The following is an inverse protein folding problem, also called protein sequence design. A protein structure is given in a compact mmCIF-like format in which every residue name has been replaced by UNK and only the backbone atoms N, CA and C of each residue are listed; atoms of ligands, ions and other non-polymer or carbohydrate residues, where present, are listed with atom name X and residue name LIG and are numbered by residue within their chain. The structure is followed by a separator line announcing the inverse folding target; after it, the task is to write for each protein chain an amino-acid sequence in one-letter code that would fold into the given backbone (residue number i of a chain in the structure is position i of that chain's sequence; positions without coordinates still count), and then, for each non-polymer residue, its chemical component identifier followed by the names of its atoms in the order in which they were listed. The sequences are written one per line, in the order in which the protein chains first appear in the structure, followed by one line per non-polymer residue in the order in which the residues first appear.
data_IF_134503005886
#
_entry.id   IF_134503005886
#
_cell.length_a   1.000
_cell.length_b   1.000
_cell.length_c   1.000
_cell.angle_alpha   90.00
_cell.angle_beta   90.00
_cell.angle_gamma   90.00
#
_symmetry.space_group_name_H-M   'P 1'
#
loop_
_entity.id
_entity.type
_entity.pdbx_description
1 polymer ?
#
# COMPACT_ATOMS: atom_id res chain seq x y z
N UNK A 1 -29.38 29.71 44.18
CA UNK A 1 -28.78 29.98 42.88
C UNK A 1 -28.62 28.37 42.68
N UNK A 2 -29.32 27.77 42.35
CA UNK A 2 -29.08 26.17 41.83
C UNK A 2 -29.79 25.20 40.77
N UNK A 3 -30.45 25.89 39.78
CA UNK A 3 -31.04 25.71 38.81
C UNK A 3 -30.86 26.03 37.16
N UNK A 4 -29.67 26.07 36.72
CA UNK A 4 -28.89 26.11 35.22
C UNK A 4 -28.57 24.72 34.87
N UNK A 5 -27.85 23.68 36.56
CA UNK A 5 -27.30 22.55 36.14
C UNK A 5 -28.31 21.62 35.36
N UNK A 6 -29.54 21.70 35.92
CA UNK A 6 -30.17 20.58 35.82
C UNK A 6 -31.07 20.23 34.48
N UNK A 7 -30.61 22.10 34.10
CA UNK A 7 -31.60 22.57 32.51
C UNK A 7 -30.40 21.83 31.46
N UNK A 8 -29.16 21.76 31.29
CA UNK A 8 -28.65 21.40 30.59
C UNK A 8 -28.33 20.14 30.66
N UNK A 9 -28.57 19.24 31.38
CA UNK A 9 -28.35 17.73 32.07
C UNK A 9 -29.59 17.18 31.05
N UNK A 10 -30.92 18.07 31.30
CA UNK A 10 -31.78 17.37 30.24
C UNK A 10 -31.42 17.55 28.89
N UNK A 11 -31.17 18.92 28.66
CA UNK A 11 -30.99 19.35 26.70
C UNK A 11 -30.21 18.16 26.64
N UNK A 12 -29.45 17.92 27.36
CA UNK A 12 -27.89 16.53 26.28
C UNK A 12 -28.44 14.82 26.46
N UNK A 13 -29.31 15.10 27.73
CA UNK A 13 -29.75 14.02 27.74
C UNK A 13 -30.70 13.90 26.54
N UNK A 14 -31.93 14.68 25.93
CA UNK A 14 -32.73 14.80 24.57
C UNK A 14 -31.86 14.78 23.46
N UNK A 15 -30.76 15.15 23.37
CA UNK A 15 -30.39 15.22 22.03
C UNK A 15 -29.54 13.48 21.71
N UNK A 16 -28.93 13.31 23.45
CA UNK A 16 -28.52 11.81 22.88
C UNK A 16 -29.68 10.59 22.56
N UNK A 17 -30.65 11.07 23.14
CA UNK A 17 -31.88 9.88 23.25
C UNK A 17 -32.26 10.39 21.74
N UNK A 18 -32.64 11.46 21.13
CA UNK A 18 -33.15 12.06 19.74
C UNK A 18 -31.73 10.61 18.87
N UNK A 19 -30.60 11.45 18.89
CA UNK A 19 -29.24 10.54 18.57
C UNK A 19 -29.99 9.23 18.14
N UNK A 20 -30.08 8.42 19.03
CA UNK A 20 -29.72 7.12 19.21
C UNK A 20 -31.33 6.78 18.58
N UNK A 21 -32.47 7.08 18.18
CA UNK A 21 -34.14 6.90 17.83
C UNK A 21 -33.32 7.11 16.40
N UNK A 22 -32.85 8.05 16.05
CA UNK A 22 -32.28 8.50 14.19
C UNK A 22 -31.45 7.35 14.11
N UNK A 23 -30.40 6.70 14.71
CA UNK A 23 -29.28 6.20 14.26
C UNK A 23 -30.32 4.70 14.15
N UNK A 24 -31.35 4.28 15.31
CA UNK A 24 -31.74 2.84 15.35
C UNK A 24 -32.91 2.88 13.99
N UNK A 25 -33.29 4.19 13.86
CA UNK A 25 -34.47 3.47 12.89
C UNK A 25 -33.69 4.02 11.12
N UNK A 26 -32.51 4.35 10.77
CA UNK A 26 -31.79 4.31 9.84
C UNK A 26 -30.89 2.78 9.90
N UNK A 27 -31.09 2.80 10.55
CA UNK A 27 -30.61 0.97 10.93
C UNK A 27 -31.94 -0.12 10.40
N UNK A 28 -32.90 0.13 10.89
CA UNK A 28 -34.14 -0.58 10.49
C UNK A 28 -34.12 -0.04 8.60
N UNK A 29 -33.70 0.73 8.70
CA UNK A 29 -34.18 1.35 7.21
C UNK A 29 -33.83 0.17 5.91
N UNK A 30 -32.10 0.59 6.60
CA UNK A 30 -30.94 -0.11 5.93
C UNK A 30 -31.23 -1.59 5.95
N UNK A 31 -31.70 -2.39 6.98
CA UNK A 31 -32.08 -3.76 7.16
C UNK A 31 -32.93 -4.14 6.33
N UNK A 32 -34.02 -3.19 6.41
CA UNK A 32 -35.19 -3.92 5.10
C UNK A 32 -35.02 -3.67 4.01
N UNK A 33 -34.36 -2.35 3.56
CA UNK A 33 -33.84 -2.79 1.94
C UNK A 33 -32.82 -3.42 1.47
N UNK A 34 -31.83 -4.14 2.36
CA UNK A 34 -30.86 -5.07 2.90
C UNK A 34 -31.97 -6.65 2.15
N UNK A 35 -33.23 -6.50 3.21
CA UNK A 35 -33.69 -7.66 2.95
C UNK A 35 -34.29 -7.77 1.82
N UNK A 36 -34.91 -6.34 1.38
CA UNK A 36 -35.33 -6.12 -0.53
C UNK A 36 -35.22 -6.80 -1.43
N UNK A 37 -33.81 -6.53 -1.48
CA UNK A 37 -33.19 -6.82 -2.18
C UNK A 37 -32.52 -7.97 -1.92
N UNK A 38 -32.32 -8.74 -1.41
CA UNK A 38 -32.13 -10.25 -1.04
C UNK A 38 -33.36 -11.01 -1.33
N UNK A 39 -34.46 -10.37 -1.12
CA UNK A 39 -35.96 -11.38 -1.78
C UNK A 39 -35.82 -11.34 -3.25
N UNK A 40 -35.21 -9.90 -2.94
CA UNK A 40 -35.37 -9.69 -4.94
C UNK A 40 -34.26 -10.77 -5.88
N UNK A 41 -33.04 -10.65 -5.84
CA UNK A 41 -32.33 -11.69 -5.80
C UNK A 41 -32.97 -13.20 -5.77
N UNK A 42 -32.97 -13.33 -4.59
CA UNK A 42 -33.81 -14.97 -4.45
C UNK A 42 -34.70 -15.06 -5.41
N UNK A 43 -35.11 -14.18 -5.69
CA UNK A 43 -36.69 -14.97 -6.87
C UNK A 43 -36.16 -14.41 -8.28
N UNK A 44 -35.18 -14.08 -8.25
CA UNK A 44 -34.28 -13.33 -10.14
C UNK A 44 -34.03 -15.33 -10.46
N UNK A 45 -32.92 -15.47 -8.76
CA UNK A 45 -32.29 -16.68 -9.07
C UNK A 45 -32.91 -18.33 -9.26
N UNK A 46 -34.22 -18.22 -8.31
CA UNK A 46 -35.06 -19.21 -8.72
C UNK A 46 -35.62 -18.94 -10.30
N UNK A 47 -36.69 -17.92 -10.48
CA UNK A 47 -36.62 -17.56 -12.13
C UNK A 47 -36.03 -18.29 -12.96
N UNK A 48 -34.65 -18.41 -13.25
CA UNK A 48 -33.41 -18.63 -13.60
C UNK A 48 -33.04 -19.73 -12.96
N UNK A 49 -33.22 -20.55 -12.98
CA UNK A 49 -33.42 -21.98 -12.32
C UNK A 49 -34.48 -22.87 -12.74
N UNK A 50 -35.88 -22.17 -12.71
CA UNK A 50 -37.00 -22.52 -13.68
C UNK A 50 -36.59 -22.63 -14.92
N UNK A 51 -36.53 -21.38 -15.74
CA UNK A 51 -36.09 -20.99 -16.84
C UNK A 51 -35.29 -22.59 -17.21
N UNK A 52 -34.10 -22.64 -16.50
CA UNK A 52 -32.91 -24.01 -17.10
C UNK A 52 -33.64 -24.80 -17.02
N UNK A 53 -34.31 -25.25 -15.73
CA UNK A 53 -34.91 -26.52 -15.54
C UNK A 53 -36.05 -26.88 -16.80
N UNK A 54 -36.70 -25.90 -17.49
CA UNK A 54 -37.74 -25.75 -18.72
C UNK A 54 -36.99 -25.77 -20.01
N UNK A 55 -35.70 -25.44 -19.83
CA UNK A 55 -34.86 -25.60 -21.84
C UNK A 55 -34.32 -26.67 -21.26
N UNK A 56 -34.37 -27.68 -20.26
CA UNK A 56 -33.26 -28.74 -19.82
C UNK A 56 -34.76 -30.17 -20.25
N UNK A 57 -36.01 -29.40 -19.98
CA UNK A 57 -37.13 -30.34 -19.61
C UNK A 57 -37.55 -30.23 -21.73
N UNK A 58 -37.66 -29.92 -22.08
CA UNK A 58 -37.94 -29.73 -23.77
C UNK A 58 -37.39 -30.96 -24.49
N UNK A 59 -37.91 -31.50 -25.29
CA UNK A 59 -37.40 -32.75 -25.81
C UNK A 59 -36.87 -32.02 -27.13
N UNK A 60 -35.64 -33.08 -27.01
CA UNK A 60 -35.15 -32.33 -28.31
C UNK A 60 -35.53 -33.25 -29.33
N UNK A 61 -36.76 -33.02 -29.95
CA UNK A 61 -37.07 -33.56 -31.36
C UNK A 61 -35.91 -32.92 -32.48
N UNK A 62 -34.96 -34.31 -32.52
CA UNK A 62 -33.92 -34.15 -33.91
C UNK A 62 -34.98 -34.77 -34.60
N UNK A 63 -35.59 -33.51 -35.53
CA UNK A 63 -36.06 -33.72 -36.56
C UNK A 63 -34.73 -33.79 -37.37
N UNK A 64 -34.57 -35.43 -37.94
CA UNK A 64 -33.24 -35.90 -38.97
C UNK A 64 -33.37 -34.83 -40.40
N UNK A 65 -33.68 -33.92 -40.25
CA UNK A 65 -32.65 -33.01 -41.72
C UNK A 65 -31.55 -33.22 -42.33
N UNK A 66 -31.60 -33.98 -43.51
CA UNK A 66 -30.28 -34.13 -44.01
C UNK A 66 -29.18 -33.18 -43.56
N UNK A 67 -28.31 -33.84 -43.10
CA UNK A 67 -27.35 -33.02 -42.25
C UNK A 67 -26.47 -32.53 -43.55
N UNK A 68 -26.51 -31.10 -43.09
CA UNK A 68 -26.18 -30.01 -44.09
C UNK A 68 -24.45 -30.49 -43.69
N UNK A 69 -23.56 -30.62 -45.18
CA UNK A 69 -21.76 -31.07 -44.73
C UNK A 69 -22.02 -29.55 -43.37
N UNK A 70 -20.86 -30.17 -42.43
CA UNK A 70 -20.03 -28.96 -41.15
C UNK A 70 -20.19 -27.51 -42.18
N UNK A 71 -21.01 -26.83 -41.75
CA UNK A 71 -20.61 -25.60 -42.10
C UNK A 71 -19.41 -25.57 -41.04
N UNK A 72 -18.21 -25.64 -41.60
CA UNK A 72 -16.82 -24.99 -40.88
C UNK A 72 -17.27 -23.61 -40.34
N UNK A 73 -17.86 -23.58 -39.58
CA UNK A 73 -18.30 -22.28 -38.28
C UNK A 73 -16.85 -21.61 -38.57
N UNK A 74 -16.98 -20.39 -39.91
CA UNK A 74 -16.38 -19.52 -40.16
C UNK A 74 -15.47 -19.41 -38.74
N UNK A 75 -14.64 -19.32 -38.10
CA UNK A 75 -13.65 -19.49 -36.85
C UNK A 75 -13.77 -18.26 -36.94
N UNK A 76 -14.74 -17.33 -36.20
CA UNK A 76 -14.93 -15.86 -36.65
C UNK A 76 -13.21 -15.15 -36.05
N UNK A 77 -12.69 -15.06 -37.37
CA UNK A 77 -11.39 -14.27 -37.57
C UNK A 77 -10.57 -14.04 -36.19
N UNK A 78 -10.40 -14.82 -35.13
CA UNK A 78 -9.65 -14.18 -34.68
C UNK A 78 -8.46 -13.72 -34.44
N UNK A 79 -8.68 -12.22 -33.66
CA UNK A 79 -7.20 -11.85 -34.39
C UNK A 79 -5.91 -12.34 -33.88
N UNK A 80 -4.96 -12.25 -34.64
CA UNK A 80 -3.95 -12.89 -33.69
C UNK A 80 -2.96 -12.00 -33.21
N UNK A 81 -2.54 -12.93 -32.22
CA UNK A 81 -1.60 -11.67 -31.10
C UNK A 81 -0.85 -10.45 -31.39
N UNK A 82 -0.18 -10.68 -32.23
CA UNK A 82 0.32 -9.66 -33.16
C UNK A 82 -0.90 -8.52 -33.40
N UNK A 83 -1.47 -8.96 -34.23
CA UNK A 83 -2.65 -8.07 -34.41
C UNK A 83 -3.22 -7.59 -33.05
N UNK A 84 -3.24 -7.94 -32.17
CA UNK A 84 -3.77 -7.79 -30.80
C UNK A 84 -3.14 -7.04 -29.96
N UNK A 85 -1.78 -6.71 -30.25
CA UNK A 85 -0.41 -6.18 -29.56
C UNK A 85 -1.25 -4.73 -30.38
N UNK A 86 -0.77 -4.42 -32.27
CA UNK A 86 -0.91 -4.05 -32.50
C UNK A 86 -2.16 -2.65 -32.37
N UNK A 87 -3.32 -3.28 -32.07
CA UNK A 87 -4.79 -2.73 -31.72
C UNK A 87 -4.37 -2.25 -30.32
N UNK A 88 -3.38 -2.72 -29.16
CA UNK A 88 -3.32 -2.26 -27.69
C UNK A 88 -2.30 -0.58 -28.20
N UNK A 89 -1.18 -1.13 -29.09
CA UNK A 89 -0.60 0.30 -29.03
C UNK A 89 -1.51 1.60 -30.09
N UNK A 90 -2.30 1.35 -31.06
CA UNK A 90 -3.32 2.04 -31.76
C UNK A 90 -4.31 2.79 -30.60
N UNK A 91 -4.38 2.63 -29.10
CA UNK A 91 -5.38 3.67 -28.51
C UNK A 91 -4.49 4.18 -28.12
N UNK A 92 -5.43 5.20 -28.01
CA UNK A 92 -4.79 6.52 -27.85
C UNK A 92 -5.77 6.96 -26.72
N UNK A 93 -5.35 7.39 -25.65
CA UNK A 93 -5.84 7.95 -24.53
C UNK A 93 -6.18 9.43 -24.86
N UNK A 94 -7.40 9.39 -25.34
CA UNK A 94 -7.71 11.05 -24.97
C UNK A 94 -8.42 11.89 -23.70
N UNK A 95 -8.15 12.91 -23.37
CA UNK A 95 -8.29 13.66 -21.95
C UNK A 95 -10.21 13.32 -22.52
N UNK A 96 -10.68 13.42 -21.41
CA UNK A 96 -12.21 13.53 -21.34
C UNK A 96 -12.72 12.28 -21.79
N UNK A 97 -14.29 12.23 -22.16
CA UNK A 97 -14.99 11.47 -22.20
C UNK A 97 -14.22 10.08 -23.12
N UNK A 98 -13.64 10.03 -23.67
CA UNK A 98 -13.38 9.05 -24.30
C UNK A 98 -12.16 8.03 -23.31
N UNK A 99 -11.32 8.58 -21.95
CA UNK A 99 -10.78 7.90 -21.18
C UNK A 99 -11.67 6.32 -21.11
N UNK A 100 -12.97 6.42 -20.21
CA UNK A 100 -13.30 5.36 -19.82
C UNK A 100 -13.67 4.11 -21.44
N UNK A 101 -13.73 4.74 -22.47
CA UNK A 101 -13.99 4.32 -23.96
C UNK A 101 -12.58 3.30 -23.68
N UNK A 102 -11.24 3.93 -24.17
CA UNK A 102 -10.32 3.41 -24.06
C UNK A 102 -9.53 2.24 -23.51
N UNK A 103 -10.22 2.46 -21.41
CA UNK A 103 -9.90 1.77 -20.03
C UNK A 103 -10.75 0.20 -21.11
N UNK A 104 -11.98 0.82 -21.45
CA UNK A 104 -12.65 -0.58 -22.13
C UNK A 104 -11.89 -1.42 -22.98
N UNK A 105 -11.84 -0.63 -23.96
CA UNK A 105 -10.81 -1.68 -25.35
C UNK A 105 -9.85 -2.05 -24.61
N UNK A 106 -9.35 -1.53 -23.96
CA UNK A 106 -7.89 -1.70 -22.94
C UNK A 106 -7.65 -3.50 -22.73
N UNK A 107 -8.96 -2.87 -21.44
CA UNK A 107 -9.12 -4.43 -21.12
C UNK A 107 -9.57 -5.63 -21.98
N UNK A 108 -10.45 -5.51 -22.96
CA UNK A 108 -10.83 -6.19 -23.74
C UNK A 108 -10.09 -7.18 -24.27
N UNK A 109 -9.20 -5.69 -24.97
CA UNK A 109 -7.71 -6.37 -25.88
C UNK A 109 -6.96 -7.28 -24.82
N UNK A 110 -6.46 -6.85 -23.79
CA UNK A 110 -5.69 -7.82 -22.88
C UNK A 110 -6.70 -9.07 -22.73
N UNK A 111 -7.84 -9.04 -22.20
CA UNK A 111 -8.50 -10.16 -22.49
C UNK A 111 -8.57 -10.98 -23.66
N UNK A 112 -8.37 -10.57 -24.46
CA UNK A 112 -8.40 -11.60 -25.67
C UNK A 112 -6.74 -12.06 -25.80
N UNK A 113 -6.06 -10.98 -25.42
CA UNK A 113 -4.96 -11.49 -25.84
C UNK A 113 -4.07 -13.01 -24.36
N UNK A 114 -4.77 -12.67 -23.21
CA UNK A 114 -4.78 -13.60 -22.76
C UNK A 114 -5.36 -15.02 -22.90
N UNK A 115 -6.43 -14.91 -23.30
CA UNK A 115 -7.12 -15.97 -23.68
C UNK A 115 -6.84 -17.04 -24.83
N UNK A 116 -5.50 -16.24 -25.71
CA UNK A 116 -4.77 -16.40 -26.53
C UNK A 116 -4.14 -17.93 -26.01
N UNK A 117 -3.53 -17.65 -24.55
CA UNK A 117 -2.73 -18.38 -23.69
C UNK A 117 -1.04 -18.14 -24.22
N UNK A 118 -0.76 -19.60 -23.93
CA UNK A 118 0.86 -19.60 -24.32
C UNK A 118 1.01 -19.56 -26.02
N UNK A 119 0.33 -19.16 -26.49
CA UNK A 119 0.07 -18.76 -28.35
C UNK A 119 0.52 -17.18 -28.60
N UNK A 120 0.44 -16.56 -27.44
CA UNK A 120 0.67 -15.07 -26.64
C UNK A 120 2.03 -14.45 -26.45
N UNK A 121 2.98 -15.80 -26.49
CA UNK A 121 4.12 -15.15 -25.61
C UNK A 121 5.04 -15.09 -26.74
N UNK A 122 5.35 -15.43 -27.81
CA UNK A 122 6.22 -14.92 -28.89
C UNK A 122 5.83 -13.42 -28.61
N UNK A 123 4.57 -12.68 -29.36
CA UNK A 123 4.26 -11.40 -30.07
C UNK A 123 4.63 -10.49 -28.84
N UNK A 124 4.19 -11.12 -27.53
CA UNK A 124 4.72 -10.36 -25.91
C UNK A 124 6.10 -9.88 -25.72
N UNK A 125 6.54 -10.98 -26.04
CA UNK A 125 8.44 -11.20 -25.89
C UNK A 125 8.61 -10.15 -26.75
N UNK A 126 7.97 -9.99 -28.44
CA UNK A 126 8.81 -9.06 -28.74
C UNK A 126 8.24 -7.57 -28.78
N UNK A 127 7.34 -7.21 -28.31
CA UNK A 127 6.53 -6.23 -27.59
C UNK A 127 7.53 -5.54 -26.49
N UNK A 128 7.47 -6.24 -25.36
CA UNK A 128 8.59 -6.07 -24.61
C UNK A 128 9.57 -5.53 -24.43
N UNK A 129 10.35 -6.27 -25.50
CA UNK A 129 12.09 -6.13 -26.06
C UNK A 129 11.80 -5.28 -26.85
N UNK A 130 11.21 -4.19 -27.69
CA UNK A 130 11.01 -3.01 -27.84
C UNK A 130 11.68 -1.57 -26.82
N UNK A 131 11.29 -2.58 -25.39
CA UNK A 131 10.97 -0.99 -24.68
C UNK A 131 9.96 -0.04 -24.79
N UNK A 132 9.36 0.02 -25.82
CA UNK A 132 7.92 0.58 -25.93
C UNK A 132 6.53 0.49 -24.61
N UNK A 133 6.42 1.90 -24.41
CA UNK A 133 5.47 1.61 -23.51
C UNK A 133 4.20 2.74 -23.86
N UNK A 134 3.05 2.38 -23.49
CA UNK A 134 2.01 3.43 -23.64
C UNK A 134 1.51 3.64 -22.25
N UNK A 135 1.26 4.98 -22.04
CA UNK A 135 0.21 5.36 -20.66
C UNK A 135 -0.80 5.48 -20.82
N UNK A 136 -1.45 5.06 -20.04
CA UNK A 136 -2.89 5.19 -20.63
C UNK A 136 -3.98 5.80 -19.49
N UNK A 137 -2.66 7.05 -19.13
CA UNK A 137 -3.06 8.32 -18.70
C UNK A 137 -4.49 8.23 -17.08
N UNK A 138 -4.29 6.99 -16.41
CA UNK A 138 -4.97 7.25 -15.13
C UNK A 138 -4.69 8.02 -14.60
N UNK A 139 -5.15 9.11 -14.16
CA UNK A 139 -5.33 10.14 -13.36
C UNK A 139 -6.03 9.38 -12.24
N UNK A 140 -5.98 8.48 -12.23
CA UNK A 140 -6.35 7.87 -10.70
C UNK A 140 -5.73 7.33 -9.88
N UNK A 141 -3.96 7.10 -10.51
CA UNK A 141 -2.77 7.23 -9.50
C UNK A 141 -2.90 8.15 -8.47
N UNK A 142 -3.05 9.20 -8.99
CA UNK A 142 -3.14 10.15 -7.60
C UNK A 142 -3.95 10.43 -6.08
N UNK A 143 -5.02 9.21 -6.46
CA UNK A 143 -6.00 9.48 -5.30
C UNK A 143 -6.06 8.03 -4.73
N UNK A 144 -5.22 6.66 -5.24
CA UNK A 144 -5.15 5.60 -4.67
C UNK A 144 -3.62 5.63 -4.11
N UNK A 145 -3.37 6.63 -3.58
CA UNK A 145 -1.94 6.82 -2.65
C UNK A 145 -2.22 5.74 -1.70
N UNK A 146 -3.21 4.94 -1.21
CA UNK A 146 -3.02 4.00 -0.05
C UNK A 146 -1.75 2.63 -0.64
N UNK A 147 -1.01 2.68 -1.32
CA UNK A 147 0.11 2.30 -1.69
C UNK A 147 1.21 2.65 -0.41
N UNK A 148 0.96 1.82 0.87
CA UNK A 148 2.08 1.97 1.89
C UNK A 148 3.33 2.18 1.00
N UNK A 149 3.85 3.43 1.68
CA UNK A 149 5.34 3.82 1.05
C UNK A 149 6.14 2.43 1.37
N UNK A 150 6.74 2.53 0.38
CA UNK A 150 7.66 0.91 0.74
C UNK A 150 7.26 -0.64 0.58
N UNK A 151 5.89 -0.67 0.41
CA UNK A 151 5.90 -2.04 -0.43
C UNK A 151 5.60 -2.00 -1.68
N UNK A 152 5.80 -2.96 -2.48
CA UNK A 152 5.88 -3.43 -3.40
C UNK A 152 4.30 -3.35 -4.18
N UNK A 153 3.88 -2.78 -5.58
CA UNK A 153 2.70 -2.39 -5.98
C UNK A 153 2.08 -3.76 -6.46
N UNK A 154 0.93 -4.46 -5.89
CA UNK A 154 1.05 -5.86 -6.07
C UNK A 154 -0.14 -5.96 -6.93
N UNK A 155 -0.99 -5.07 -7.20
CA UNK A 155 -2.32 -5.19 -7.96
C UNK A 155 -2.89 -3.71 -8.68
N UNK A 156 -2.85 -3.40 -9.78
CA UNK A 156 -3.64 -2.44 -10.25
C UNK A 156 -5.40 -2.93 -10.81
N UNK A 157 -6.59 -1.69 -10.40
CA UNK A 157 -7.63 -1.76 -10.67
C UNK A 157 -7.59 -1.74 -12.22
N UNK A 158 -6.94 -1.41 -12.73
CA UNK A 158 -6.73 -0.95 -14.50
C UNK A 158 -4.91 -0.65 -14.41
N UNK A 159 -4.46 -1.32 -15.16
CA UNK A 159 -2.95 -1.19 -15.73
C UNK A 159 -2.60 0.37 -16.08
N UNK A 160 -1.75 1.09 -15.19
CA UNK A 160 -1.18 2.53 -15.31
C UNK A 160 -0.45 2.75 -16.90
N UNK A 161 -0.27 1.69 -17.68
CA UNK A 161 0.31 1.58 -18.71
C UNK A 161 0.48 0.75 -19.53
N UNK A 162 0.62 -0.01 -21.43
CA UNK A 162 0.19 -1.15 -21.60
C UNK A 162 1.42 -1.90 -21.38
N UNK A 163 2.42 -1.69 -21.10
CA UNK A 163 3.44 -2.94 -20.25
C UNK A 163 2.93 -3.72 -18.86
N UNK A 164 2.57 -2.86 -17.88
CA UNK A 164 1.73 -3.52 -16.78
C UNK A 164 0.82 -4.46 -17.28
N UNK A 165 -0.38 -4.14 -17.91
CA UNK A 165 -1.39 -4.83 -18.56
C UNK A 165 -0.99 -5.97 -19.30
N UNK A 166 0.34 -6.31 -19.71
CA UNK A 166 0.98 -6.95 -20.83
C UNK A 166 1.85 -8.02 -19.50
N UNK A 167 2.28 -7.42 -18.31
CA UNK A 167 2.83 -8.49 -17.28
C UNK A 167 1.78 -9.56 -16.24
N UNK A 168 0.35 -8.63 -16.59
CA UNK A 168 -0.63 -8.69 -15.77
C UNK A 168 -1.55 -10.22 -16.36
N UNK A 169 -1.26 -9.93 -17.95
CA UNK A 169 -1.65 -11.16 -19.04
C UNK A 169 -0.23 -12.55 -18.46
N UNK A 170 0.95 -12.07 -19.01
CA UNK A 170 1.91 -13.32 -18.42
C UNK A 170 1.74 -13.74 -17.28
N UNK A 171 1.20 -13.22 -16.07
CA UNK A 171 0.83 -13.52 -14.89
C UNK A 171 -0.22 -14.26 -15.39
N UNK A 172 -1.14 -14.07 -15.56
CA UNK A 172 -2.66 -14.74 -15.93
C UNK A 172 -2.47 -16.50 -17.31
N UNK A 173 -1.61 -15.61 -18.12
CA UNK A 173 -1.32 -17.14 -19.03
C UNK A 173 -0.38 -17.96 -18.20
N UNK A 174 0.31 -18.03 -16.92
CA UNK A 174 1.27 -18.37 -16.32
C UNK A 174 2.01 -19.48 -17.20
N UNK A 175 3.13 -20.03 -16.19
CA UNK A 175 3.87 -21.42 -16.60
C UNK A 175 4.94 -21.12 -16.83
N UNK A 176 5.98 -22.10 -17.33
CA UNK A 176 7.49 -21.47 -17.19
C UNK A 176 8.03 -20.27 -17.74
N UNK A 177 7.60 -20.89 -19.03
CA UNK A 177 7.63 -19.70 -20.30
C UNK A 177 7.24 -18.34 -20.35
N UNK A 178 5.79 -17.72 -19.11
CA UNK A 178 5.43 -16.80 -19.38
C UNK A 178 6.47 -16.30 -17.92
N UNK A 179 7.01 -17.42 -16.79
CA UNK A 179 7.78 -16.27 -15.64
C UNK A 179 9.45 -16.59 -16.96
N UNK A 180 9.32 -16.86 -17.48
CA UNK A 180 11.14 -16.37 -18.54
C UNK A 180 10.80 -15.26 -18.81
N UNK A 181 9.77 -14.93 -19.83
CA UNK A 181 9.47 -13.78 -20.42
C UNK A 181 9.33 -12.53 -19.31
N UNK A 182 8.40 -12.88 -18.03
CA UNK A 182 8.43 -11.74 -16.76
C UNK A 182 10.12 -11.45 -16.37
N UNK A 183 10.38 -12.23 -16.62
CA UNK A 183 12.22 -12.56 -15.82
C UNK A 183 13.02 -11.75 -17.05
N UNK A 184 13.14 -11.74 -18.06
CA UNK A 184 13.56 -11.43 -19.35
C UNK A 184 13.22 -9.88 -19.04
N UNK A 185 12.03 -9.35 -18.99
CA UNK A 185 11.56 -8.36 -19.17
C UNK A 185 12.41 -7.51 -17.37
N UNK A 186 12.34 -8.29 -16.46
CA UNK A 186 13.07 -7.81 -15.09
C UNK A 186 14.58 -7.41 -15.08
N UNK A 187 14.79 -7.80 -15.94
CA UNK A 187 16.99 -8.26 -16.50
C UNK A 187 16.97 -7.05 -17.56
N UNK A 188 15.72 -6.23 -18.14
CA UNK A 188 16.03 -5.30 -19.13
C UNK A 188 15.41 -3.84 -18.79
N UNK A 189 14.79 -4.36 -17.71
CA UNK A 189 13.91 -2.59 -17.69
C UNK A 189 14.90 -1.90 -16.70
N UNK A 190 14.65 -0.52 -16.93
CA UNK A 190 15.27 0.60 -16.18
C UNK A 190 14.18 1.27 -15.25
N UNK A 191 13.42 1.16 -15.17
CA UNK A 191 12.49 1.62 -14.08
C UNK A 191 12.02 1.01 -13.03
N UNK A 192 12.22 1.61 -11.87
CA UNK A 192 11.79 0.61 -10.40
C UNK A 192 10.87 0.12 -10.21
N UNK A 193 9.84 0.91 -10.38
CA UNK A 193 8.10 0.26 -10.25
C UNK A 193 8.50 -0.72 -11.12
N UNK A 194 8.45 -0.78 -12.03
CA UNK A 194 8.39 -2.17 -12.99
C UNK A 194 9.48 -3.25 -12.69
N UNK A 195 10.41 -3.03 -12.15
CA UNK A 195 11.24 -3.84 -11.27
C UNK A 195 10.84 -4.39 -10.07
N UNK A 196 9.78 -3.86 -9.53
CA UNK A 196 8.83 -3.89 -8.51
C UNK A 196 7.84 -4.58 -8.36
N UNK A 197 7.05 -4.60 -9.71
CA UNK A 197 6.33 -4.99 -9.86
C UNK A 197 6.71 -6.84 -10.22
N UNK A 198 7.56 -6.61 -11.85
CA UNK A 198 7.88 -7.89 -12.05
C UNK A 198 8.20 -8.74 -11.03
N UNK A 199 9.48 -8.26 -9.81
CA UNK A 199 9.54 -8.67 -8.47
C UNK A 199 8.63 -9.70 -7.92
N UNK A 200 7.60 -8.72 -7.53
CA UNK A 200 6.27 -9.16 -6.67
C UNK A 200 5.56 -10.10 -7.80
N UNK A 201 5.24 -10.18 -9.01
CA UNK A 201 4.38 -11.15 -9.90
C UNK A 201 5.56 -12.28 -9.43
N UNK A 202 6.63 -12.46 -10.15
CA UNK A 202 7.76 -13.42 -9.98
C UNK A 202 8.03 -14.16 -8.36
N UNK A 203 7.95 -13.64 -7.63
CA UNK A 203 7.45 -13.68 -6.27
C UNK A 203 6.01 -14.47 -6.23
N UNK A 204 5.03 -14.28 -6.49
CA UNK A 204 3.98 -14.71 -6.57
C UNK A 204 3.97 -16.49 -7.65
N UNK A 205 4.14 -16.53 -8.91
CA UNK A 205 4.31 -16.98 -9.47
C UNK A 205 5.43 -18.33 -9.22
N UNK A 206 6.97 -18.16 -8.59
CA UNK A 206 7.86 -18.94 -8.28
C UNK A 206 8.54 -18.59 -7.55
N UNK A 207 8.15 -18.50 -5.97
CA UNK A 207 8.39 -18.20 -4.65
C UNK A 207 10.27 -17.98 -4.69
N UNK A 208 10.66 -17.27 -4.57
CA UNK A 208 12.26 -17.20 -4.20
C UNK A 208 13.12 -17.52 -5.22
N UNK A 209 12.73 -17.99 -6.32
CA UNK A 209 13.60 -18.19 -7.55
C UNK A 209 14.08 -17.73 -8.44
N UNK A 210 13.38 -16.41 -8.56
CA UNK A 210 13.81 -15.41 -8.82
C UNK A 210 14.72 -13.53 -7.52
N UNK A 211 15.00 -14.63 -6.52
CA UNK A 211 15.54 -13.81 -5.82
C UNK A 211 16.40 -12.65 -5.83
N UNK A 212 17.40 -13.86 -6.67
CA UNK A 212 19.00 -12.96 -6.80
C UNK A 212 18.51 -12.23 -7.88
N UNK A 213 18.28 -12.42 -8.86
CA UNK A 213 17.88 -11.61 -10.43
C UNK A 213 17.15 -10.31 -9.56
N UNK A 214 16.13 -10.28 -8.99
CA UNK A 214 15.83 -9.31 -8.31
C UNK A 214 16.66 -7.95 -7.74
N UNK A 215 17.46 -8.83 -7.14
CA UNK A 215 18.08 -8.25 -6.02
C UNK A 215 19.57 -7.49 -6.48
N UNK A 216 19.82 -8.00 -7.62
CA UNK A 216 20.87 -7.38 -8.34
C UNK A 216 20.70 -6.23 -9.02
N UNK A 217 19.48 -6.26 -9.97
CA UNK A 217 18.88 -5.93 -10.85
C UNK A 217 18.29 -4.17 -9.89
N UNK A 218 17.77 -4.67 -8.52
CA UNK A 218 17.32 -3.85 -7.91
C UNK A 218 19.07 -2.84 -7.12
N UNK A 219 20.12 -3.30 -7.23
CA UNK A 219 21.49 -2.84 -6.55
C UNK A 219 22.20 -2.28 -7.91
N UNK A 220 22.00 -2.75 -8.83
CA UNK A 220 22.36 -2.07 -10.34
C UNK A 220 21.62 -0.55 -10.49
N UNK A 221 20.03 -0.84 -10.80
CA UNK A 221 19.26 0.42 -10.60
C UNK A 221 19.67 1.40 -9.48
N UNK A 222 19.55 1.18 -8.17
CA UNK A 222 20.21 2.34 -7.43
C UNK A 222 21.41 2.98 -7.20
N UNK A 223 22.50 2.05 -7.63
CA UNK A 223 24.09 2.34 -8.10
C UNK A 223 24.11 3.35 -9.14
N UNK A 224 23.08 3.27 -9.86
CA UNK A 224 23.21 4.16 -11.04
C UNK A 224 22.60 5.46 -10.91
N UNK A 225 23.58 6.54 -11.61
CA UNK A 225 23.22 8.03 -11.73
C UNK A 225 22.18 8.10 -12.46
N UNK A 226 21.41 7.30 -13.09
CA UNK A 226 20.14 7.75 -14.14
C UNK A 226 19.15 8.40 -13.71
N UNK A 227 19.74 9.48 -14.33
CA UNK A 227 18.01 10.45 -13.71
C UNK A 227 16.92 10.24 -15.08
N UNK A 228 16.04 9.96 -14.52
CA UNK A 228 15.02 9.62 -14.80
C UNK A 228 14.52 10.85 -15.37
N UNK A 229 13.80 11.22 -16.69
CA UNK A 229 13.59 12.13 -17.08
C UNK A 229 12.51 12.03 -17.81
N UNK A 230 11.32 10.74 -17.55
CA UNK A 230 10.20 10.37 -17.13
C UNK A 230 9.07 11.89 -16.81
N UNK A 231 7.96 12.08 -17.44
CA UNK A 231 7.20 12.69 -16.54
C UNK A 231 5.89 11.98 -16.24
N UNK A 232 6.13 10.39 -16.27
CA UNK A 232 5.36 9.58 -15.41
C UNK A 232 5.02 9.82 -14.08
N UNK A 233 3.88 9.58 -13.33
CA UNK A 233 3.79 10.08 -11.68
C UNK A 233 4.47 8.65 -11.26
N UNK A 234 4.34 7.71 -11.79
CA UNK A 234 5.20 6.28 -11.26
C UNK A 234 6.26 6.12 -11.14
N UNK A 235 7.28 6.95 -11.96
CA UNK A 235 8.74 6.99 -12.15
C UNK A 235 9.18 8.18 -10.81
N UNK A 236 8.33 8.85 -10.58
CA UNK A 236 8.98 9.57 -9.38
C UNK A 236 9.09 9.20 -8.20
N UNK A 237 8.75 7.77 -7.80
CA UNK A 237 9.33 7.07 -6.26
C UNK A 237 10.12 6.41 -6.70
N UNK A 238 10.92 6.45 -8.38
CA UNK A 238 11.68 4.76 -8.24
C UNK A 238 12.64 4.48 -7.26
N UNK A 239 13.03 5.15 -6.41
CA UNK A 239 13.62 4.65 -5.27
C UNK A 239 13.38 3.79 -4.23
N UNK A 240 12.36 4.59 -4.11
CA UNK A 240 11.21 3.72 -2.99
C UNK A 240 10.81 2.56 -3.35
N UNK A 241 10.64 2.20 -4.65
CA UNK A 241 10.46 1.01 -5.48
C UNK A 241 11.26 0.16 -5.42
N UNK A 242 12.74 0.34 -5.62
CA UNK A 242 14.07 -0.13 -5.71
C UNK A 242 14.64 -0.88 -3.97
N UNK A 243 13.55 0.32 -2.96
CA UNK A 243 14.54 -0.47 -1.71
C UNK A 243 13.38 -1.46 -1.40
N UNK A 244 12.07 -1.53 -1.77
CA UNK A 244 11.40 -2.02 -1.52
C UNK A 244 11.56 -3.43 -1.92
N UNK A 245 12.46 -3.86 -2.93
CA UNK A 245 12.35 -4.70 -3.08
C UNK A 245 14.07 -5.26 -2.64
N UNK A 246 14.63 -4.59 -1.83
CA UNK A 246 15.85 -5.05 -1.09
C UNK A 246 14.74 -5.54 0.06
N UNK A 247 14.17 -4.95 0.61
CA UNK A 247 12.92 -5.21 2.16
C UNK A 247 12.25 -6.18 1.59
N UNK A 248 11.94 -6.36 0.66
CA UNK A 248 11.09 -8.04 0.54
C UNK A 248 11.74 -8.94 0.71
N UNK A 249 12.80 -9.08 0.49
CA UNK A 249 14.07 -10.46 0.50
C UNK A 249 14.84 -10.16 1.75
N UNK A 250 14.75 -8.85 2.90
CA UNK A 250 15.58 -8.78 3.70
C UNK A 250 16.75 -8.60 3.80
N UNK A 251 17.16 -8.07 2.32
CA UNK A 251 18.53 -7.62 2.05
C UNK A 251 19.59 -6.30 2.55
N UNK A 252 20.19 -6.72 3.34
CA UNK A 252 21.14 -5.89 4.10
C UNK A 252 22.30 -5.51 3.60
N UNK A 253 22.40 -6.31 2.17
CA UNK A 253 24.08 -5.80 1.93
C UNK A 253 23.99 -4.72 1.52
N UNK A 254 23.16 -3.64 1.02
CA UNK A 254 23.21 -2.43 0.27
C UNK A 254 23.06 -1.20 1.27
N UNK A 255 22.94 -1.84 2.72
CA UNK A 255 22.87 -0.60 3.76
C UNK A 255 24.14 0.33 4.12
N UNK A 256 25.26 -0.23 3.96
CA UNK A 256 26.60 0.70 3.82
C UNK A 256 26.62 1.53 1.95
N UNK A 257 26.36 1.34 1.36
CA UNK A 257 25.99 2.13 0.21
C UNK A 257 24.87 3.30 0.46
N UNK A 258 23.66 2.76 1.05
CA UNK A 258 22.55 3.63 1.06
C UNK A 258 22.55 4.42 2.65
N UNK A 259 23.36 4.22 3.29
CA UNK A 259 24.14 5.26 4.16
C UNK A 259 25.04 6.39 3.31
N UNK A 260 26.15 5.70 2.40
CA UNK A 260 26.64 6.69 2.02
C UNK A 260 26.08 7.86 0.50
N UNK A 261 25.00 7.45 0.89
CA UNK A 261 23.54 8.33 -0.12
C UNK A 261 22.52 9.11 0.53
N UNK A 262 22.44 8.58 1.44
CA UNK A 262 21.21 9.32 2.78
C UNK A 262 21.59 10.89 2.78
N UNK A 263 22.71 11.44 2.63
CA UNK A 263 22.51 12.90 2.19
C UNK A 263 23.41 13.15 1.44
N UNK A 264 22.20 13.39 0.04
CA UNK A 264 22.86 13.77 -1.20
C UNK A 264 23.95 15.09 -1.76
N UNK A 265 24.25 15.27 -2.59
CA UNK A 265 25.56 16.34 -2.77
C UNK A 265 24.92 17.40 -2.64
N UNK A 266 23.34 18.08 -2.85
CA UNK A 266 23.15 19.23 -2.54
C UNK A 266 22.44 19.59 -1.38
N UNK A 267 22.33 18.91 -0.03
CA UNK A 267 21.74 19.04 1.37
C UNK A 267 20.76 18.26 1.70
N UNK A 268 19.83 17.33 0.40
CA UNK A 268 18.42 16.85 0.75
C UNK A 268 18.93 15.15 1.26
N UNK A 269 18.10 15.25 1.77
CA UNK A 269 17.76 13.60 2.49
C UNK A 269 17.46 12.80 1.87
N UNK A 270 17.86 11.62 1.31
CA UNK A 270 17.33 10.56 0.96
C UNK A 270 16.05 10.01 1.67
N UNK A 271 15.00 10.22 1.48
CA UNK A 271 13.89 9.74 2.49
C UNK A 271 13.42 7.72 2.37
N UNK A 272 13.52 7.55 1.06
CA UNK A 272 13.56 6.10 0.88
C UNK A 272 15.38 5.38 1.38
N UNK A 273 16.38 5.80 1.30
CA UNK A 273 17.16 5.46 2.11
C UNK A 273 17.54 5.23 3.65
N UNK A 274 16.68 6.33 4.30
CA UNK A 274 16.60 6.36 5.74
C UNK A 274 15.19 5.45 5.53
N UNK A 275 14.26 5.07 4.89
CA UNK A 275 13.36 3.87 5.23
C UNK A 275 14.21 2.93 5.12
N UNK A 276 14.73 2.32 4.08
CA UNK A 276 15.41 1.40 3.93
C UNK A 276 15.87 1.15 5.03
N UNK A 277 17.33 1.53 5.28
CA UNK A 277 17.78 1.72 6.59
C UNK A 277 17.39 1.44 7.87
N UNK A 278 16.60 2.07 8.26
CA UNK A 278 15.28 1.58 9.27
C UNK A 278 14.85 0.65 9.03
N UNK A 279 14.28 -0.23 7.77
CA UNK A 279 13.55 -1.39 7.96
C UNK A 279 14.57 -2.49 8.26
N UNK A 280 15.83 -2.47 6.76
CA UNK A 280 16.77 -2.91 6.93
C UNK A 280 17.57 -4.03 8.42
N UNK A 281 17.78 -2.73 9.08
CA UNK A 281 18.91 -2.62 10.18
C UNK A 281 17.87 -2.52 11.76
N UNK A 282 16.66 -2.30 11.52
CA UNK A 282 16.14 -1.34 13.18
C UNK A 282 16.95 -0.98 13.53
N UNK A 283 16.70 -0.92 15.47
CA UNK A 283 17.80 -0.34 16.09
C UNK A 283 19.17 0.25 15.36
N UNK A 284 19.88 -0.48 14.73
CA UNK A 284 21.17 -0.03 13.99
C UNK A 284 21.20 0.51 13.21
N UNK A 285 19.65 1.10 12.60
CA UNK A 285 19.84 2.42 11.80
C UNK A 285 20.17 3.78 12.99
N UNK A 286 20.21 3.82 14.36
CA UNK A 286 19.71 4.63 15.29
C UNK A 286 21.09 5.32 15.26
N UNK A 287 22.14 5.08 14.98
CA UNK A 287 23.55 5.77 15.63
C UNK A 287 23.75 6.05 14.04
N UNK A 288 23.25 5.81 12.49
CA UNK A 288 23.63 6.24 11.19
C UNK A 288 22.47 7.43 11.12
N UNK A 289 21.18 7.19 11.63
CA UNK A 289 20.48 8.36 11.65
C UNK A 289 20.67 9.46 12.56
N UNK A 290 21.37 9.50 13.68
CA UNK A 290 22.26 10.24 14.40
C UNK A 290 23.37 10.90 13.81
N UNK A 291 24.37 10.55 13.22
CA UNK A 291 25.52 11.24 12.26
C UNK A 291 24.74 11.67 11.43
N UNK A 292 23.71 11.23 10.69
CA UNK A 292 23.38 11.66 9.48
C UNK A 292 22.41 13.25 10.10
N UNK A 293 22.37 13.23 11.14
CA UNK A 293 21.29 13.86 11.75
C UNK A 293 23.01 15.85 12.34
N UNK A 294 24.07 15.11 12.56
CA UNK A 294 24.54 16.07 12.67
C UNK A 294 25.92 16.55 11.20
N UNK A 295 25.46 15.99 10.73
CA UNK A 295 26.02 16.91 9.05
C UNK A 295 25.85 18.19 8.62
N UNK A 296 27.10 18.41 8.18
CA UNK A 296 26.75 20.25 8.01
C UNK A 296 26.01 20.52 6.64
N UNK A 297 25.88 19.89 5.94
CA UNK A 297 25.38 19.58 4.77
C UNK A 297 23.41 19.47 4.90
N UNK A 298 23.04 19.57 6.11
CA UNK A 298 21.79 19.57 6.60
C UNK A 298 21.58 21.07 6.94
N UNK A 299 21.11 22.11 5.93
CA UNK A 299 20.93 23.02 6.06
C UNK A 299 19.96 23.64 6.43
N UNK A 300 18.92 22.88 5.75
CA UNK A 300 17.37 22.94 6.48
C UNK A 300 16.85 22.12 7.53
N UNK A 301 16.55 22.91 8.49
CA UNK A 301 16.06 22.21 9.96
C UNK A 301 14.82 21.18 9.86
N UNK A 302 14.00 21.42 8.75
CA UNK A 302 12.62 20.71 8.86
C UNK A 302 13.57 19.10 8.09
N UNK A 303 14.69 18.73 7.16
CA UNK A 303 15.04 17.82 6.63
C UNK A 303 15.75 17.19 8.70
N UNK A 304 16.06 17.55 9.25
CA UNK A 304 16.39 16.57 10.37
C UNK A 304 15.12 16.03 11.03
N UNK A 305 13.99 16.26 11.28
CA UNK A 305 12.39 15.58 11.48
C UNK A 305 12.55 14.25 11.53
N UNK A 306 12.80 13.91 10.09
CA UNK A 306 12.61 12.95 9.77
C UNK A 306 13.66 11.60 10.09
N UNK A 307 14.75 12.27 10.55
CA UNK A 307 16.31 11.95 11.35
C UNK A 307 15.94 11.62 12.67
N UNK A 308 15.54 12.15 13.46
CA UNK A 308 14.88 12.21 14.16
C UNK A 308 14.17 11.14 14.75
N UNK A 309 12.79 11.15 14.08
CA UNK A 309 11.66 10.54 14.23
C UNK A 309 12.16 9.12 13.92
N UNK A 310 13.22 8.33 13.24
CA UNK A 310 13.58 7.35 13.17
C UNK A 310 14.26 6.62 14.73
N UNK A 311 14.57 7.28 15.50
CA UNK A 311 14.47 7.02 16.55
C UNK A 311 13.32 6.51 17.70
N UNK A 312 12.21 7.07 16.81
CA UNK A 312 11.40 6.98 17.99
C UNK A 312 10.45 5.23 18.47
N UNK A 313 11.11 4.73 17.31
CA UNK A 313 10.56 3.56 17.62
C UNK A 313 11.06 2.55 18.50
N UNK A 314 12.54 2.99 18.78
CA UNK A 314 12.96 2.02 20.04
C UNK A 314 13.60 2.63 20.79
N UNK A 315 12.79 4.31 21.37
CA UNK A 315 12.76 5.27 22.28
C UNK A 315 12.06 4.39 23.28
N UNK A 316 12.75 4.11 24.64
CA UNK A 316 12.42 3.33 25.76
C UNK A 316 13.05 1.62 25.77
N UNK A 317 13.44 1.79 24.42
CA UNK A 317 13.92 0.03 24.43
C UNK A 317 15.47 0.53 23.87
N UNK A 318 16.07 0.97 23.31
CA UNK A 318 17.27 1.76 23.16
C UNK A 318 18.20 2.81 23.49
N UNK A 319 19.48 2.90 24.50
CA UNK A 319 20.05 3.53 24.92
C UNK A 319 20.56 4.59 23.93
N UNK A 320 21.00 4.15 22.58
CA UNK A 320 21.50 5.42 21.56
C UNK A 320 20.09 6.30 21.02
N UNK A 321 18.94 5.71 21.11
CA UNK A 321 17.73 5.93 20.78
C UNK A 321 17.38 7.21 21.98
N UNK A 322 17.04 6.87 22.94
CA UNK A 322 16.87 7.73 24.40
C UNK A 322 17.80 9.05 24.27
N UNK A 323 19.29 8.78 24.06
CA UNK A 323 19.87 9.73 23.63
C UNK A 323 19.47 10.82 22.50
N UNK A 324 19.58 9.72 21.15
CA UNK A 324 19.30 10.83 20.20
C UNK A 324 18.04 11.66 20.10
N UNK A 325 16.89 10.47 20.77
CA UNK A 325 15.48 11.90 20.76
C UNK A 325 16.36 12.98 21.75
N UNK A 326 16.58 12.79 23.57
CA UNK A 326 16.82 13.99 23.96
C UNK A 326 17.70 14.77 23.23
N UNK A 327 18.78 14.85 22.55
CA UNK A 327 19.36 15.23 21.79
C UNK A 327 18.71 16.56 20.86
N UNK A 328 17.46 15.90 19.90
CA UNK A 328 16.99 16.62 19.12
C UNK A 328 15.97 17.12 19.85
N UNK A 329 15.33 16.73 21.08
CA UNK A 329 14.13 18.01 21.93
C UNK A 329 14.93 18.93 22.16
N UNK A 330 16.14 19.04 22.37
CA UNK A 330 16.97 20.09 22.67
C UNK A 330 17.56 20.99 21.90
N UNK A 331 17.55 20.55 20.36
CA UNK A 331 17.88 21.20 19.23
C UNK A 331 17.50 22.51 19.31
N UNK A 332 18.05 23.88 19.75
CA UNK A 332 17.60 24.93 19.06
C UNK A 332 17.29 25.01 17.64
N UNK A 333 17.94 24.74 16.75
CA UNK A 333 17.62 24.69 15.56
C UNK A 333 16.59 23.53 15.09
N UNK A 334 16.34 22.67 15.44
CA UNK A 334 14.79 21.83 15.06
C UNK A 334 13.56 22.85 15.61
N UNK A 335 12.99 23.09 14.47
CA UNK A 335 11.17 23.47 14.58
C UNK A 335 10.80 23.20 15.63
N UNK A 336 10.41 24.02 16.10
CA UNK A 336 9.34 24.08 18.03
C UNK A 336 8.30 22.90 18.05
N UNK A 337 7.62 23.14 16.52
CA UNK A 337 6.75 21.74 16.38
C UNK A 337 7.04 20.62 16.04
N UNK A 338 8.48 20.38 15.28
CA UNK A 338 9.02 19.41 14.99
C UNK A 338 9.25 18.45 16.25
N UNK A 339 9.91 19.47 17.37
CA UNK A 339 10.08 19.13 18.61
C UNK A 339 8.99 18.38 19.46
N UNK A 340 8.24 19.15 19.38
CA UNK A 340 6.20 18.88 20.17
C UNK A 340 5.83 17.69 19.46
N UNK A 341 6.21 17.68 17.89
CA UNK A 341 5.47 16.24 16.77
C UNK A 341 6.29 14.94 17.55
N UNK A 342 7.19 15.32 18.29
CA UNK A 342 8.59 14.33 18.26
C UNK A 342 8.08 13.74 19.47
N UNK A 343 7.77 14.76 20.49
CA UNK A 343 7.34 14.15 21.84
C UNK A 343 6.00 13.57 22.16
N UNK A 344 4.98 13.94 21.55
CA UNK A 344 3.97 13.63 20.96
C UNK A 344 3.75 12.17 20.49
N UNK A 345 4.68 12.05 19.51
CA UNK A 345 4.38 10.45 18.63
C UNK A 345 5.22 9.55 19.57
N UNK A 346 5.75 9.87 21.19
CA UNK A 346 6.08 8.65 21.72
C UNK A 346 5.05 7.74 22.14
N UNK A 347 3.72 8.27 21.88
CA UNK A 347 2.31 7.29 22.55
C UNK A 347 1.96 6.38 21.06
N UNK A 348 2.65 6.91 20.06
CA UNK A 348 2.23 6.02 18.68
C UNK A 348 3.24 4.89 17.98
N UNK A 349 4.71 5.61 18.21
CA UNK A 349 5.29 4.78 17.46
C UNK A 349 6.50 4.00 18.08
N UNK A 350 6.33 2.57 17.19
CA UNK A 350 7.14 1.52 18.45
C UNK A 350 6.11 0.80 18.93
N UNK A 351 4.93 0.94 18.46
CA UNK A 351 3.87 -0.23 19.15
C UNK A 351 3.20 -0.74 17.71
N UNK A 352 2.94 -2.24 17.73
CA UNK A 352 2.65 -3.07 16.72
C UNK A 352 1.21 -2.52 16.44
N UNK A 353 0.40 -2.32 17.26
CA UNK A 353 -0.75 -2.27 17.16
C UNK A 353 -1.54 -1.40 18.79
N UNK A 354 -1.75 -0.09 18.25
CA UNK A 354 -1.94 0.71 19.56
C UNK A 354 -3.60 0.38 20.08
N UNK A 355 -4.15 0.07 19.07
CA UNK A 355 -5.60 -0.49 19.30
C UNK A 355 -5.86 -1.42 20.28
N UNK A 356 -4.87 -2.27 20.27
CA UNK A 356 -5.27 -3.89 21.11
C UNK A 356 -3.74 -4.00 21.81
N UNK A 357 -2.87 -3.05 22.52
CA UNK A 357 -2.35 -3.34 23.57
C UNK A 357 -2.40 -4.33 24.09
N UNK A 358 -1.20 -5.10 24.84
CA UNK A 358 -0.88 -6.53 25.19
C UNK A 358 0.21 -6.17 26.38
N UNK A 359 0.07 -7.53 27.36
CA UNK A 359 1.01 -7.23 28.19
C UNK A 359 2.71 -6.69 28.10
N UNK A 360 2.87 -7.54 27.01
CA UNK A 360 4.22 -7.49 26.10
C UNK A 360 4.53 -5.76 25.55
N UNK A 361 3.62 -4.85 25.87
CA UNK A 361 4.09 -3.17 25.52
C UNK A 361 4.38 -2.65 26.60
N UNK A 362 3.77 -3.46 28.04
CA UNK A 362 3.92 -2.26 29.32
C UNK A 362 5.53 -2.13 29.45
N UNK A 363 6.06 -3.04 29.16
CA UNK A 363 7.99 -2.57 29.53
C UNK A 363 8.50 -1.43 29.25
N UNK A 364 7.59 -1.37 27.69
CA UNK A 364 7.73 0.03 26.67
C UNK A 364 7.21 1.08 27.35
N UNK A 365 5.56 1.14 27.67
CA UNK A 365 5.20 2.10 27.78
C UNK A 365 5.97 2.75 29.19
N UNK A 366 6.24 1.54 30.44
CA UNK A 366 6.62 1.92 32.17
C UNK A 366 8.48 3.01 31.40
N UNK A 367 8.89 2.66 30.74
CA UNK A 367 10.40 3.05 30.09
C UNK A 367 10.04 4.36 29.33
N UNK A 368 9.26 4.77 28.53
CA UNK A 368 8.85 6.05 28.63
C UNK A 368 8.42 6.73 29.17
N UNK A 369 7.40 6.31 30.03
CA UNK A 369 6.99 7.39 31.39
C UNK A 369 8.16 7.52 32.28
N UNK A 370 9.20 6.67 32.36
CA UNK A 370 10.26 7.34 33.16
C UNK A 370 11.13 7.96 32.26
N UNK A 371 11.55 7.94 31.10
CA UNK A 371 11.95 9.02 30.43
C UNK A 371 11.52 10.28 29.94
N UNK A 372 9.91 10.08 30.28
CA UNK A 372 9.49 11.82 30.26
C UNK A 372 9.55 12.66 31.60
N UNK A 373 9.65 11.67 32.56
CA UNK A 373 9.92 12.14 34.06
C UNK A 373 11.46 12.27 34.35
N UNK A 374 12.05 11.76 33.81
CA UNK A 374 13.63 12.53 33.64
C UNK A 374 13.97 13.52 32.59
N UNK A 375 13.09 13.50 31.70
CA UNK A 375 13.32 14.53 30.34
C UNK A 375 12.34 16.18 30.91
N UNK A 376 10.95 16.13 31.03
CA UNK A 376 10.20 17.25 31.71
C UNK A 376 10.45 18.21 32.17
N UNK A 377 10.95 17.94 33.47
CA UNK A 377 11.65 19.06 34.22
C UNK A 377 13.01 19.64 33.51
N UNK A 378 13.30 19.47 32.88
CA UNK A 378 14.71 20.07 31.98
C UNK A 378 13.72 20.85 30.70
N UNK A 379 12.92 20.68 30.10
CA UNK A 379 12.33 21.36 29.28
C UNK A 379 11.77 22.91 29.84
N UNK A 380 12.69 23.13 28.79
CA UNK A 380 13.01 24.89 29.20
C UNK A 380 11.91 25.51 28.12
N UNK A 381 11.44 24.95 27.14
CA UNK A 381 10.63 25.49 26.32
C UNK A 381 8.67 25.46 26.69
N UNK A 382 7.95 25.89 27.40
CA UNK A 382 6.93 25.67 27.56
C UNK A 382 5.50 24.72 26.39
N UNK A 383 6.43 24.82 25.26
CA UNK A 383 5.31 24.21 24.49
C UNK A 383 5.86 22.26 24.63
N UNK A 384 7.09 22.56 24.72
CA UNK A 384 7.03 21.18 24.92
C UNK A 384 7.47 20.40 25.74
N UNK A 385 7.44 21.16 27.20
CA UNK A 385 6.74 21.28 28.48
C UNK A 385 4.96 20.53 28.75
N UNK A 386 4.19 20.91 27.62
CA UNK A 386 2.85 20.75 27.79
C UNK A 386 2.90 19.73 26.51
N UNK A 387 3.68 19.63 25.66
CA UNK A 387 3.40 17.99 24.88
C UNK A 387 3.95 16.87 26.28
N UNK A 388 5.18 16.74 26.93
CA UNK A 388 5.55 15.86 27.75
C UNK A 388 4.05 15.69 28.63
N UNK A 389 3.48 16.85 28.99
CA UNK A 389 2.23 16.42 29.79
C UNK A 389 1.55 15.45 29.52
N UNK A 390 0.84 16.07 27.73
CA UNK A 390 0.13 15.02 26.56
C UNK A 390 1.01 13.44 26.64
N UNK A 391 1.97 13.37 26.15
CA UNK A 391 2.42 12.33 26.10
C UNK A 391 1.76 11.20 27.31
N UNK A 392 2.49 11.83 28.26
CA UNK A 392 2.96 10.98 29.61
C UNK A 392 1.53 10.76 30.50
N UNK A 393 0.11 11.39 30.26
CA UNK A 393 -1.01 11.06 30.14
C UNK A 393 -1.33 10.05 29.31
N UNK A 394 -1.11 10.36 28.40
CA UNK A 394 -1.52 9.01 27.13
C UNK A 394 -1.29 7.96 27.63
N UNK A 395 0.55 7.49 27.76
CA UNK A 395 1.04 6.51 28.22
C UNK A 395 0.72 5.66 29.33
N UNK A 396 -0.01 6.53 30.44
CA UNK A 396 -0.58 6.61 31.58
C UNK A 396 -2.34 5.78 31.99
N UNK A 397 -2.29 6.27 30.17
CA UNK A 397 -4.10 5.79 29.82
C UNK A 397 -3.45 4.18 29.33
N UNK A 398 -2.60 4.17 28.33
CA UNK A 398 -2.37 2.96 27.90
C UNK A 398 -1.61 2.08 28.90
N UNK A 399 -0.68 2.34 29.97
CA UNK A 399 -0.71 1.76 30.96
C UNK A 399 -1.73 0.98 31.34
N UNK A 400 -2.92 1.61 31.93
CA UNK A 400 -4.21 1.75 32.93
C UNK A 400 -4.84 0.61 31.97
N UNK A 401 -5.12 0.90 30.50
CA UNK A 401 -5.52 -0.28 29.82
C UNK A 401 -5.19 -1.59 29.91
N UNK A 402 -3.81 -1.61 30.07
CA UNK A 402 -3.21 -3.20 29.78
C UNK A 402 -3.65 -3.56 30.93
N UNK A 403 -3.43 -2.64 32.34
CA UNK A 403 -3.13 -3.48 33.42
C UNK A 403 -4.49 -3.57 34.00
N UNK A 404 -6.16 -2.86 34.00
CA UNK A 404 -7.07 -3.11 33.81
C UNK A 404 -8.04 -3.16 33.08
N UNK A 405 -7.74 -4.09 32.27
CA UNK A 405 -8.78 -4.34 30.86
C UNK A 405 -10.19 -4.33 31.30
N UNK A 406 -11.09 -3.14 30.16
CA UNK A 406 -12.66 -3.46 30.65
C UNK A 406 -13.15 -4.95 30.28
N UNK A 407 -14.03 -5.15 30.87
CA UNK A 407 -14.41 -6.00 31.45
C UNK A 407 -14.98 -6.24 29.81
N UNK A 408 -15.15 -7.47 29.13
CA UNK A 408 -15.37 -7.75 27.44
C UNK A 408 -17.03 -7.99 27.70
N UNK A 409 -17.38 -7.17 26.54
CA UNK A 409 -19.37 -6.93 26.48
C UNK A 409 -19.49 -8.16 26.38
N UNK A 410 -20.66 -8.20 27.09
CA UNK A 410 -21.19 -9.33 27.34
C UNK A 410 -21.97 -9.69 26.14
N UNK A 411 -21.11 -11.01 25.72
CA UNK A 411 -21.45 -12.28 24.65
C UNK A 411 -22.19 -11.52 23.27
N UNK A 412 -21.45 -11.01 22.52
CA UNK A 412 -21.87 -10.96 20.96
C UNK A 412 -22.33 -12.37 20.91
N UNK A 413 -23.29 -13.05 20.35
CA UNK A 413 -23.85 -14.21 19.81
C UNK A 413 -22.57 -14.25 18.42
N UNK A 414 -21.82 -15.58 18.72
CA UNK A 414 -21.24 -16.07 17.85
C UNK A 414 -22.37 -16.46 16.97
N UNK A 415 -22.47 -15.47 15.52
CA UNK A 415 -23.00 -15.95 14.26
C UNK A 415 -21.85 -17.28 13.96
N UNK A 416 -22.70 -18.48 14.55
CA UNK A 416 -21.74 -19.70 13.48
C UNK A 416 -22.15 -19.75 12.09
N UNK A 417 -21.28 -20.40 11.43
CA UNK A 417 -21.36 -20.04 10.12
C UNK A 417 -22.69 -20.89 9.26
#
# INVERSE_FOLDING_TARGET
MKTPLALIAAVVISAVVAGLIVAQHQSSKNEALLAERTAAWQAERAALEAALAEAKARPRTVNASPVPAPIVAEAALRLTPVQIIAKLRDLRAVPGITVSRTLRRTAYWLEELATAGPAALPAIREFLGRSEDMDLHTSWFGQNRGGVRGRLPQEFVLPPSLRFGIFDVLRQVGGPEAEKVLAEAMAATGRGVELAYLTGILQEMAPNQYREQSLVAARELLASSVTFTSSSPLDRDHRDYLFGVLTLYGDTSYAVAAQGQLIQGDGQLDRSALRYLQQALGAQAVPIAAQAYQDSRLTDPAVKEPLARLALNFVGADAQANQFFQQAINDPALPKDARRNLIEDLNQDGFADRKNLSANDLPLIQRRIALIEQSAPNAMDPINAKAFAEAYKDLQNMQGRILNPAPAPPGGKKKTP
#
